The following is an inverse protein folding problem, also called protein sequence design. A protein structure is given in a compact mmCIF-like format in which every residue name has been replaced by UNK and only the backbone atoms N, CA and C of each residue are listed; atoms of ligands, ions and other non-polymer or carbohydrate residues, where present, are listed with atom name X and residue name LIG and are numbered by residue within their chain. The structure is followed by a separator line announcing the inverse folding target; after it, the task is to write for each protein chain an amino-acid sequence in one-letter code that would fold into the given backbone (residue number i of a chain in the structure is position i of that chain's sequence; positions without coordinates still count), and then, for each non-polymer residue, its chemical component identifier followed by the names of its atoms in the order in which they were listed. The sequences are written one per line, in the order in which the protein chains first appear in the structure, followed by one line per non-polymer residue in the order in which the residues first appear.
data_IF_474262411582
#
_entry.id   IF_474262411582
#
_cell.length_a   1.000
_cell.length_b   1.000
_cell.length_c   1.000
_cell.angle_alpha   90.00
_cell.angle_beta   90.00
_cell.angle_gamma   90.00
#
_symmetry.space_group_name_H-M   'P 1'
#
loop_
_entity.id
_entity.type
_entity.pdbx_description
1 polymer ?
#
# COMPACT_ATOMS: atom_id res chain seq x y z
N UNK A 1 27.15 -10.37 -17.01
CA UNK A 1 27.04 -10.13 -15.66
C UNK A 1 25.02 -10.59 -15.62
N UNK A 2 24.98 -11.23 -15.61
CA UNK A 2 23.15 -11.56 -14.74
C UNK A 2 22.71 -11.07 -13.64
N UNK A 3 22.20 -9.97 -13.94
CA UNK A 3 21.84 -9.13 -12.57
C UNK A 3 20.31 -9.40 -12.65
N UNK A 4 19.97 -10.82 -11.29
CA UNK A 4 19.53 -11.57 -11.12
C UNK A 4 18.38 -10.85 -10.77
N UNK A 5 17.71 -10.71 -11.70
CA UNK A 5 15.89 -10.44 -11.73
C UNK A 5 15.13 -10.78 -10.55
N UNK A 6 15.62 -9.87 -9.46
CA UNK A 6 14.14 -10.09 -7.81
C UNK A 6 13.36 -10.05 -8.42
N UNK A 7 12.38 -11.58 -8.96
CA UNK A 7 11.35 -11.48 -9.32
C UNK A 7 11.01 -12.30 -7.84
N UNK A 8 11.41 -11.92 -6.85
CA UNK A 8 10.79 -11.60 -5.77
C UNK A 8 9.84 -10.65 -5.54
N UNK A 9 8.60 -10.73 -5.65
CA UNK A 9 7.13 -10.17 -5.65
C UNK A 9 7.23 -9.29 -3.84
N UNK A 10 7.29 -8.06 -4.44
CA UNK A 10 7.87 -7.57 -3.18
C UNK A 10 6.46 -7.09 -1.90
N UNK A 11 6.16 -7.61 -0.70
CA UNK A 11 5.73 -7.14 -0.22
C UNK A 11 5.24 -6.29 0.89
N UNK A 12 5.07 -4.96 1.14
CA UNK A 12 5.56 -4.26 1.97
C UNK A 12 4.06 -3.69 3.28
N UNK A 13 4.01 -3.83 4.53
CA UNK A 13 3.12 -3.51 4.85
C UNK A 13 3.12 -1.98 5.82
N UNK A 14 2.47 -1.50 4.96
CA UNK A 14 2.56 0.00 5.74
C UNK A 14 1.62 0.55 7.10
N UNK A 15 2.24 0.65 8.32
CA UNK A 15 1.20 0.92 9.30
C UNK A 15 1.47 2.49 9.82
N UNK A 16 0.34 2.79 9.85
CA UNK A 16 0.09 4.28 10.44
C UNK A 16 -0.63 4.31 11.90
N UNK A 17 0.16 4.89 13.05
CA UNK A 17 0.05 4.26 14.63
C UNK A 17 -0.99 4.92 15.16
N UNK A 18 -0.93 6.65 14.15
CA UNK A 18 -1.44 7.61 14.44
C UNK A 18 -2.37 8.43 13.66
N UNK A 19 -3.09 7.83 13.13
CA UNK A 19 -4.16 8.77 11.90
C UNK A 19 -5.11 9.18 12.55
N UNK A 20 -5.69 10.65 12.33
CA UNK A 20 -6.34 11.03 12.47
C UNK A 20 -8.18 10.94 12.04
N UNK A 21 -9.04 10.78 11.96
CA UNK A 21 -10.44 10.50 11.30
C UNK A 21 -10.09 11.03 10.24
N UNK A 22 -9.88 12.09 9.76
CA UNK A 22 -9.86 12.91 8.44
C UNK A 22 -9.30 12.39 7.51
N UNK A 23 -8.11 11.76 7.58
CA UNK A 23 -7.12 11.23 6.65
C UNK A 23 -7.51 9.73 6.65
N UNK A 24 -7.87 9.10 7.78
CA UNK A 24 -8.80 7.81 7.43
C UNK A 24 -9.63 7.68 6.34
N UNK A 25 -10.27 8.47 6.81
CA UNK A 25 -11.97 8.48 5.46
C UNK A 25 -11.34 8.50 4.16
N UNK A 26 -10.28 9.50 4.05
CA UNK A 26 -9.79 9.92 2.66
C UNK A 26 -9.55 8.52 2.24
N UNK A 27 -8.09 8.00 2.66
CA UNK A 27 -6.90 6.76 2.51
C UNK A 27 -7.82 5.57 2.24
N UNK A 28 -8.67 5.23 3.11
CA UNK A 28 -9.84 4.24 3.04
C UNK A 28 -10.60 4.38 2.05
N UNK A 29 -11.27 5.58 1.83
CA UNK A 29 -12.20 6.12 0.48
C UNK A 29 -10.95 5.40 -0.60
N UNK A 30 -9.88 6.19 -0.93
CA UNK A 30 -8.99 5.71 -1.94
C UNK A 30 -8.46 4.42 -2.44
N UNK A 31 -8.21 3.68 -1.09
CA UNK A 31 -8.37 2.33 -1.26
C UNK A 31 -9.40 1.46 -1.87
N UNK A 32 -10.56 1.68 -0.92
CA UNK A 32 -11.75 1.01 -1.19
C UNK A 32 -12.11 1.32 -2.70
N UNK A 33 -12.07 3.25 -3.33
CA UNK A 33 -12.29 3.75 -5.00
C UNK A 33 -11.42 2.20 -5.85
N UNK A 34 -10.01 2.08 -5.44
CA UNK A 34 -9.10 0.92 -5.89
C UNK A 34 -9.52 -0.25 -5.77
N UNK A 35 -10.66 -1.18 -4.85
CA UNK A 35 -10.91 -2.31 -4.17
C UNK A 35 -9.80 -3.24 -4.32
N UNK A 36 -8.62 -2.89 -4.03
CA UNK A 36 -7.37 -3.54 -3.64
C UNK A 36 -7.20 -4.26 -5.25
N UNK A 37 -7.27 -3.84 -6.51
CA UNK A 37 -7.41 -4.07 -7.53
C UNK A 37 -6.79 -3.14 -8.43
N UNK A 38 -6.64 -1.67 -8.43
CA UNK A 38 -5.96 -0.70 -9.75
C UNK A 38 -4.73 -0.93 -8.99
N UNK A 39 -3.47 -1.44 -10.16
CA UNK A 39 -2.18 -1.48 -9.53
C UNK A 39 -1.85 0.46 -10.11
N UNK A 40 -1.31 0.79 -9.09
CA UNK A 40 -1.02 2.29 -9.16
C UNK A 40 1.23 2.26 -9.16
N UNK A 41 1.21 3.26 -10.50
CA UNK A 41 2.71 3.23 -9.95
C UNK A 41 3.02 3.90 -8.59
N UNK A 42 3.78 3.69 -8.13
CA UNK A 42 4.48 4.20 -7.06
C UNK A 42 6.14 3.97 -7.33
N UNK A 43 6.97 4.73 -6.45
CA UNK A 43 8.77 4.89 -6.81
C UNK A 43 8.70 4.77 -5.10
N UNK A 44 9.13 3.78 -4.68
CA UNK A 44 9.40 3.90 -3.43
C UNK A 44 11.28 4.28 -3.70
N UNK A 45 11.34 4.94 -2.51
CA UNK A 45 12.51 5.52 -2.13
C UNK A 45 13.73 5.19 -2.86
N UNK A 46 13.68 3.51 -2.14
CA UNK A 46 14.60 3.14 -2.73
C UNK A 46 15.19 2.12 -4.01
N UNK A 47 14.12 2.77 -5.29
CA UNK A 47 13.94 2.34 -6.49
C UNK A 47 14.48 3.87 -7.13
N UNK A 48 15.30 3.28 -8.30
CA UNK A 48 15.35 4.15 -9.48
C UNK A 48 14.19 4.37 -10.32
N UNK A 49 12.96 3.46 -10.65
CA UNK A 49 11.90 3.36 -11.19
C UNK A 49 10.74 3.07 -10.75
N UNK A 50 9.69 3.67 -11.43
CA UNK A 50 7.92 3.63 -11.03
C UNK A 50 8.14 1.88 -11.13
N UNK A 51 7.41 1.38 -9.68
CA UNK A 51 6.60 -0.06 -10.08
C UNK A 51 4.90 -0.43 -9.77
N UNK A 52 4.36 -1.11 -10.42
CA UNK A 52 3.11 -0.92 -9.77
C UNK A 52 2.89 -2.01 -8.60
N UNK A 53 2.11 -1.00 -7.66
CA UNK A 53 1.90 -1.77 -6.67
C UNK A 53 -0.22 -1.87 -6.56
N UNK A 54 -0.28 -3.03 -5.78
CA UNK A 54 -1.95 -3.49 -5.58
C UNK A 54 -2.07 -3.62 -4.11
N UNK A 55 -2.94 -3.10 -3.83
CA UNK A 55 -3.36 -2.88 -2.07
C UNK A 55 -4.41 -4.17 -1.98
N UNK A 56 -3.68 -5.20 -1.72
CA UNK A 56 -4.60 -6.17 -1.66
C UNK A 56 -5.20 -6.14 -0.41
N UNK A 57 -4.91 -6.12 0.79
CA UNK A 57 -5.37 -5.90 1.87
C UNK A 57 -5.20 -4.75 2.93
N UNK A 58 -6.38 -4.50 3.56
CA UNK A 58 -6.04 -3.15 4.75
C UNK A 58 -7.15 -3.69 6.02
N UNK A 59 -6.51 -3.36 6.88
CA UNK A 59 -7.02 -3.11 8.21
C UNK A 59 -6.97 -1.88 9.21
N UNK A 60 -8.09 -1.90 9.48
CA UNK A 60 -7.97 0.07 10.40
C UNK A 60 -8.67 -0.64 11.48
N UNK A 61 -7.86 0.14 12.83
CA UNK A 61 -8.61 -0.15 14.21
C UNK A 61 -8.53 0.94 14.38
N UNK A 62 -9.66 1.44 15.88
CA UNK A 62 -9.33 2.60 16.37
C UNK A 62 -9.21 2.45 17.73
N UNK A 63 -8.09 3.64 17.90
CA UNK A 63 -7.99 3.48 19.09
C UNK A 63 -8.70 4.46 19.96
N UNK A 64 -8.56 4.22 21.65
CA UNK A 64 -9.13 4.77 22.36
C UNK A 64 -8.30 6.43 22.18
N UNK A 65 -9.04 7.45 21.66
CA UNK A 65 -8.26 8.23 22.01
C UNK A 65 -8.75 9.66 20.68
N UNK A 66 -9.21 8.68 20.13
CA UNK A 66 -9.94 9.38 18.84
C UNK A 66 -8.98 9.07 17.49
N UNK A 67 -8.11 8.30 17.54
CA UNK A 67 -7.29 8.32 16.24
C UNK A 67 -7.45 6.74 16.05
N UNK A 68 -7.10 6.68 14.38
CA UNK A 68 -7.25 5.68 13.77
C UNK A 68 -6.03 5.02 13.81
N UNK A 69 -5.66 3.30 13.57
CA UNK A 69 -3.89 2.91 13.50
C UNK A 69 -4.94 1.73 11.76
N UNK A 70 -4.21 2.36 10.98
CA UNK A 70 -4.60 1.80 9.66
C UNK A 70 -3.52 1.11 9.17
N UNK A 71 -3.36 -0.13 8.58
CA UNK A 71 -2.33 -0.90 8.07
C UNK A 71 -2.66 -1.41 6.89
N UNK A 72 -1.99 -0.87 5.53
CA UNK A 72 -1.72 -1.21 4.23
C UNK A 72 -1.20 -2.33 4.02
N UNK A 73 -1.09 -3.61 3.06
CA UNK A 73 -0.57 -4.50 2.93
C UNK A 73 -0.55 -4.06 1.03
N UNK A 74 0.55 -3.46 0.73
CA UNK A 74 0.85 -3.51 -0.93
C UNK A 74 1.84 -4.52 -1.35
N UNK A 75 1.50 -4.95 -2.10
CA UNK A 75 2.09 -6.37 -3.48
C UNK A 75 2.25 -5.63 -4.63
N UNK A 76 3.61 -5.91 -4.97
CA UNK A 76 4.07 -5.34 -5.75
C UNK A 76 3.51 -6.93 -7.32
N UNK A 77 3.32 -5.80 -8.45
CA UNK A 77 2.93 -6.45 -9.20
C UNK A 77 3.65 -6.30 -10.67
N UNK A 78 3.71 -7.33 -11.26
CA UNK A 78 4.47 -6.69 -12.60
C UNK A 78 3.91 -7.20 -13.88
N UNK A 79 2.25 -7.42 -13.50
CA UNK A 79 1.30 -7.48 -14.99
C UNK A 79 0.35 -6.42 -14.58
N UNK A 80 0.40 -5.47 -15.65
CA UNK A 80 -0.87 -5.37 -16.22
C UNK A 80 -2.26 -6.08 -16.26
N UNK A 81 -3.21 -6.20 -15.59
CA UNK A 81 -4.11 -6.97 -15.65
C UNK A 81 -5.71 -6.48 -16.41
#
# INVERSE_FOLDING_TARGET
MGDGRNNVRRIVSWTWETLVPDDYATMEAFIRARRGCEPFLWTPSDEAAPVLWTCKEWSHDREDGGFYRFAATFRQSFVPT
#
